data_IF_957624635947
#
_entry.id   IF_957624635947
#
_cell.length_a   1.000
_cell.length_b   1.000
_cell.length_c   1.000
_cell.angle_alpha   90.00
_cell.angle_beta   90.00
_cell.angle_gamma   90.00
#
_symmetry.space_group_name_H-M   'P 1'
#
loop_
_entity.id
_entity.type
_entity.pdbx_description
1 polymer ?
#
# COMPACT_ATOMS: atom_id res chain seq x y z
N UNK A 1 23.52 30.44 23.16
CA UNK A 1 22.21 29.99 22.88
C UNK A 1 22.91 28.88 21.55
N UNK A 2 23.37 27.70 21.62
CA UNK A 2 23.52 26.38 20.03
C UNK A 2 22.20 26.50 19.17
N UNK A 3 22.38 27.07 18.43
CA UNK A 3 21.55 26.90 16.85
C UNK A 3 21.08 25.21 16.67
N UNK A 4 20.00 24.83 16.72
CA UNK A 4 19.57 23.51 16.71
C UNK A 4 20.30 23.43 15.26
N UNK A 5 20.45 22.43 15.21
CA UNK A 5 21.64 21.73 14.09
C UNK A 5 19.81 21.37 13.37
N UNK A 6 19.39 22.07 12.11
CA UNK A 6 18.02 22.19 11.09
C UNK A 6 18.47 20.97 10.37
N UNK A 7 17.81 19.64 10.49
CA UNK A 7 17.92 18.50 9.86
C UNK A 7 18.36 18.74 8.69
N UNK A 8 19.26 18.16 7.42
CA UNK A 8 19.55 18.55 6.03
C UNK A 8 18.17 17.74 5.77
N UNK A 9 17.58 18.14 4.19
CA UNK A 9 16.27 17.99 3.62
C UNK A 9 16.21 16.28 3.43
N UNK A 10 17.09 15.92 3.69
CA UNK A 10 17.68 14.63 3.24
C UNK A 10 17.37 13.88 4.46
N UNK A 11 17.86 13.91 5.67
CA UNK A 11 17.05 14.20 7.11
C UNK A 11 16.02 13.65 7.22
N UNK A 12 14.95 14.49 6.86
CA UNK A 12 13.89 14.83 6.38
C UNK A 12 13.16 13.71 5.48
N UNK A 13 13.65 13.45 4.74
CA UNK A 13 13.24 13.14 3.78
C UNK A 13 13.03 11.69 3.79
N UNK A 14 14.16 10.81 5.06
CA UNK A 14 14.29 9.64 5.30
C UNK A 14 13.47 9.23 6.57
N UNK A 15 13.36 10.44 7.30
CA UNK A 15 12.01 10.45 8.68
C UNK A 15 10.87 10.20 8.60
N UNK A 16 10.55 11.25 7.26
CA UNK A 16 8.96 11.00 6.44
C UNK A 16 9.10 9.95 6.48
N UNK A 17 10.06 8.99 5.22
CA UNK A 17 9.50 7.71 4.63
C UNK A 17 9.49 6.44 6.04
N UNK A 18 10.37 6.39 7.18
CA UNK A 18 10.11 5.64 8.39
C UNK A 18 8.80 5.83 8.67
N UNK A 19 8.63 7.13 9.20
CA UNK A 19 6.87 7.48 9.69
C UNK A 19 6.48 6.73 8.91
N UNK A 20 5.97 6.94 7.43
CA UNK A 20 4.88 6.61 7.01
C UNK A 20 5.14 4.98 6.78
N UNK A 21 6.25 3.95 6.82
CA UNK A 21 6.55 2.88 6.99
C UNK A 21 6.21 2.45 8.47
N UNK A 22 6.43 2.58 9.42
CA UNK A 22 5.84 2.25 10.63
C UNK A 22 4.32 2.42 10.99
N UNK A 23 3.58 3.34 10.72
CA UNK A 23 2.11 3.83 10.32
C UNK A 23 1.69 2.43 9.25
N UNK A 24 2.36 2.29 8.40
CA UNK A 24 1.25 1.16 7.54
C UNK A 24 1.71 -0.03 7.67
N UNK A 25 2.55 -0.87 8.96
CA UNK A 25 3.28 -2.04 9.87
C UNK A 25 1.95 -1.76 10.88
N UNK A 26 1.42 -0.80 11.53
CA UNK A 26 1.06 -0.51 12.91
C UNK A 26 -0.93 -0.88 12.54
N UNK A 27 -0.72 -0.02 11.45
CA UNK A 27 -2.43 -0.63 10.98
C UNK A 27 -2.78 -0.69 9.78
N UNK A 28 -2.30 -1.86 9.12
CA UNK A 28 -2.42 -2.23 7.80
C UNK A 28 -1.99 -3.64 8.20
N UNK A 29 -3.06 -4.97 8.05
CA UNK A 29 -2.89 -6.19 8.31
C UNK A 29 -2.43 -6.29 6.73
N UNK A 30 -1.18 -7.12 6.66
CA UNK A 30 -0.89 -7.48 4.88
C UNK A 30 -1.09 -8.81 4.90
N UNK A 31 -2.02 -9.26 3.15
CA UNK A 31 -2.21 -10.37 3.37
C UNK A 31 -1.27 -10.96 2.06
N UNK A 32 -0.59 -11.54 2.32
CA UNK A 32 0.76 -12.08 0.99
C UNK A 32 -0.12 -13.61 0.30
N UNK A 33 -0.41 -12.80 -0.77
CA UNK A 33 -1.12 -13.53 -1.80
C UNK A 33 0.44 -14.16 -2.83
N UNK A 34 0.17 -15.49 -2.87
CA UNK A 34 0.65 -16.39 -3.40
C UNK A 34 0.10 -16.43 -4.97
N UNK A 35 0.21 -16.04 -6.04
CA UNK A 35 -0.20 -16.29 -7.36
C UNK A 35 0.41 -16.83 -8.02
N UNK A 36 -0.13 -18.01 -9.17
CA UNK A 36 0.89 -18.53 -10.44
C UNK A 36 1.23 -17.40 -11.17
N UNK A 37 2.46 -17.71 -12.13
CA UNK A 37 3.44 -16.76 -12.93
C UNK A 37 2.33 -16.07 -13.78
N UNK A 38 2.70 -14.65 -13.71
CA UNK A 38 1.55 -14.29 -15.03
C UNK A 38 0.29 -13.94 -14.54
N UNK A 39 -0.34 -14.38 -13.59
CA UNK A 39 -1.45 -14.23 -13.17
C UNK A 39 -1.78 -12.78 -12.30
N UNK A 40 -0.11 -12.35 -11.86
CA UNK A 40 -0.43 -11.45 -10.83
C UNK A 40 -0.48 -9.92 -12.47
N UNK A 41 0.09 -9.93 -13.28
CA UNK A 41 -0.52 -9.00 -14.37
C UNK A 41 -1.81 -9.18 -14.79
N UNK A 42 -2.22 -10.37 -15.50
CA UNK A 42 -3.50 -10.39 -15.20
C UNK A 42 -4.88 -9.75 -14.66
N UNK A 43 -4.31 -10.14 -13.74
CA UNK A 43 -5.62 -9.41 -12.22
C UNK A 43 -5.19 -8.04 -11.88
N UNK A 44 -4.34 -7.49 -12.59
CA UNK A 44 -3.73 -6.02 -12.23
C UNK A 44 -4.15 -5.81 -14.05
N UNK A 45 -4.39 -5.80 -15.04
CA UNK A 45 -4.79 -5.71 -15.95
C UNK A 45 -6.84 -5.85 -16.38
N UNK A 46 -6.97 -6.43 -15.09
CA UNK A 46 -8.44 -7.07 -15.18
C UNK A 46 -8.82 -5.92 -13.89
N UNK A 47 -8.33 -5.85 -13.08
CA UNK A 47 -8.21 -4.38 -11.89
C UNK A 47 -8.49 -3.24 -13.04
N UNK A 48 -8.06 -3.25 -13.49
CA UNK A 48 -7.76 -1.83 -14.97
C UNK A 48 -9.18 -1.61 -15.79
N UNK A 49 -9.30 -2.67 -16.34
CA UNK A 49 -10.76 -3.05 -16.78
C UNK A 49 -11.55 -2.73 -16.37
N UNK A 50 -11.92 -2.97 -15.27
CA UNK A 50 -12.97 -3.00 -14.42
C UNK A 50 -12.83 -1.37 -13.56
N UNK A 51 -11.81 -0.42 -14.20
CA UNK A 51 -12.13 1.20 -13.49
C UNK A 51 -11.27 0.79 -11.73
N UNK A 52 -11.00 -0.11 -11.43
CA UNK A 52 -10.24 -0.23 -10.44
C UNK A 52 -9.09 1.05 -10.22
N UNK A 53 -8.84 1.63 -8.93
CA UNK A 53 -7.16 2.62 -9.41
C UNK A 53 -5.90 1.79 -8.60
N UNK A 54 -5.81 0.46 -8.21
CA UNK A 54 -5.17 -0.81 -7.58
C UNK A 54 -5.46 -1.95 -7.85
N UNK A 55 -4.74 -3.11 -8.47
CA UNK A 55 -4.43 -4.59 -8.23
C UNK A 55 -5.55 -4.89 -6.37
N UNK A 56 -4.74 -4.20 -5.35
CA UNK A 56 -5.27 -4.00 -4.21
C UNK A 56 -7.00 -3.71 -3.89
N UNK A 57 -7.13 -2.87 -4.66
CA UNK A 57 -8.50 -2.35 -4.13
C UNK A 57 -9.82 -3.08 -5.05
N UNK A 58 -8.97 -3.82 -5.90
CA UNK A 58 -10.35 -4.62 -6.39
C UNK A 58 -10.39 -6.11 -5.35
N UNK A 59 -8.98 -6.58 -5.44
CA UNK A 59 -9.01 -7.74 -4.28
C UNK A 59 -9.48 -7.41 -2.92
N UNK A 60 -9.43 -6.00 -2.54
CA UNK A 60 -9.99 -5.84 -1.16
C UNK A 60 -11.87 -5.84 -1.27
N UNK A 61 -11.81 -5.05 -2.56
CA UNK A 61 -13.19 -4.53 -2.42
C UNK A 61 -14.17 -6.12 -3.08
N UNK A 62 -13.35 -6.69 -3.97
CA UNK A 62 -13.81 -8.57 -3.98
C UNK A 62 -14.39 -8.99 -3.04
N UNK A 63 -13.02 -8.86 -1.66
CA UNK A 63 -13.39 -10.15 -0.24
C UNK A 63 -14.39 -9.38 0.85
N UNK A 64 -14.62 -7.81 0.73
CA UNK A 64 -16.04 -7.52 1.18
C UNK A 64 -17.15 -7.42 0.64
N UNK A 65 -17.15 -7.43 -0.73
CA UNK A 65 -18.19 -8.00 -1.60
C UNK A 65 -18.89 -9.21 -1.23
N UNK A 66 -17.67 -10.89 -1.48
CA UNK A 66 -18.07 -12.20 -0.69
C UNK A 66 -18.21 -11.85 0.89
N UNK A 67 -17.95 -11.02 1.32
CA UNK A 67 -18.31 -11.34 2.85
C UNK A 67 -19.88 -10.94 3.28
N UNK A 68 -20.04 -10.12 2.33
CA UNK A 68 -21.80 -9.23 2.28
C UNK A 68 -22.02 -8.52 2.85
N UNK A 69 -20.39 -7.27 3.29
CA UNK A 69 -20.26 -6.12 4.29
C UNK A 69 -20.17 -4.95 3.33
N UNK A 70 -20.91 -5.38 1.90
CA UNK A 70 -20.89 -4.11 0.86
C UNK A 70 -22.31 -4.13 0.13
#
# INVERSE_FOLDING_TARGET
MGRKATKTPEELAAARTKYKNTWQRENKDRIPITVPAGDKDRIAAWAKSRGYPSTNAYITDLVYKDMGER
#
